data_IF_329470287285
#
_entry.id   IF_329470287285
#
_cell.length_a   1.000
_cell.length_b   1.000
_cell.length_c   1.000
_cell.angle_alpha   90.00
_cell.angle_beta   90.00
_cell.angle_gamma   90.00
#
_symmetry.space_group_name_H-M   'P 1'
#
loop_
_entity.id
_entity.type
_entity.pdbx_description
1 polymer ?
#
# COMPACT_ATOMS: atom_id res chain seq x y z
N UNK A 1 7.16 -30.19 15.07
CA UNK A 1 7.24 -29.86 13.81
C UNK A 1 5.90 -30.80 13.27
N UNK A 2 5.07 -29.90 12.83
CA UNK A 2 4.09 -30.12 11.64
C UNK A 2 2.72 -30.65 12.10
N UNK A 3 1.67 -29.53 12.94
CA UNK A 3 0.14 -30.00 12.65
C UNK A 3 0.01 -28.34 11.60
N UNK A 4 0.67 -27.51 10.83
CA UNK A 4 0.02 -26.79 10.24
C UNK A 4 0.13 -26.88 8.78
N UNK A 5 0.98 -28.24 8.11
CA UNK A 5 0.77 -28.66 6.83
C UNK A 5 -0.52 -28.88 5.76
N UNK A 6 -1.09 -29.42 6.90
CA UNK A 6 -2.61 -29.55 5.96
C UNK A 6 -3.85 -28.82 6.02
N UNK A 7 -3.27 -27.24 6.65
CA UNK A 7 -4.41 -26.50 6.71
C UNK A 7 -4.12 -25.51 5.73
N UNK A 8 -2.71 -25.04 5.50
CA UNK A 8 -2.43 -24.49 4.36
C UNK A 8 -2.34 -24.59 3.18
N UNK A 9 -2.23 -26.48 3.08
CA UNK A 9 -2.49 -26.60 1.48
C UNK A 9 -3.66 -27.01 1.34
N UNK A 10 -4.34 -26.87 2.09
CA UNK A 10 -5.75 -27.18 1.73
C UNK A 10 -6.58 -25.63 1.59
N UNK A 11 -6.19 -24.67 2.35
CA UNK A 11 -6.41 -23.22 2.32
C UNK A 11 -5.52 -22.65 0.76
N UNK A 12 -4.67 -23.21 0.07
CA UNK A 12 -4.17 -22.99 -1.24
C UNK A 12 -5.16 -23.65 -2.12
N UNK A 13 -5.67 -25.19 -1.78
CA UNK A 13 -6.32 -25.55 -3.03
C UNK A 13 -7.68 -25.08 -2.94
N UNK A 14 -8.33 -24.26 -2.02
CA UNK A 14 -9.43 -23.41 -2.31
C UNK A 14 -9.62 -22.14 -2.76
N UNK A 15 -8.40 -21.74 -3.37
CA UNK A 15 -8.11 -20.67 -3.86
C UNK A 15 -8.45 -20.83 -5.52
N UNK A 16 -9.28 -19.83 -6.44
CA UNK A 16 -9.10 -19.67 -7.50
C UNK A 16 -8.07 -20.05 -8.56
N UNK A 17 -7.91 -20.80 -9.51
CA UNK A 17 -6.92 -20.80 -10.59
C UNK A 17 -6.18 -19.45 -10.91
N UNK A 18 -6.62 -18.89 -10.95
CA UNK A 18 -5.86 -17.30 -11.65
C UNK A 18 -5.54 -16.86 -10.44
N UNK A 19 -5.54 -17.18 -9.01
CA UNK A 19 -4.78 -16.63 -7.92
C UNK A 19 -3.51 -16.57 -8.11
N UNK A 20 -2.89 -15.38 -7.78
CA UNK A 20 -1.32 -14.91 -8.43
C UNK A 20 -0.20 -16.14 -7.29
N UNK A 21 0.78 -16.18 -8.33
CA UNK A 21 1.67 -16.97 -7.36
C UNK A 21 3.19 -16.33 -7.79
N UNK A 22 4.38 -17.02 -7.21
CA UNK A 22 5.51 -16.52 -7.79
C UNK A 22 5.54 -15.14 -7.19
N UNK A 23 6.30 -14.49 -8.14
CA UNK A 23 6.81 -13.36 -8.13
C UNK A 23 5.91 -12.14 -8.22
N UNK A 24 4.62 -12.77 -8.94
CA UNK A 24 3.45 -12.04 -9.30
C UNK A 24 2.54 -12.06 -7.27
N UNK A 25 2.28 -12.83 -6.98
CA UNK A 25 1.97 -13.17 -5.68
C UNK A 25 2.74 -12.01 -4.50
N UNK A 26 4.00 -12.04 -4.67
CA UNK A 26 4.92 -11.17 -3.85
C UNK A 26 5.18 -9.53 -4.42
N UNK A 27 4.32 -9.30 -5.91
CA UNK A 27 4.44 -8.21 -6.07
C UNK A 27 2.83 -7.43 -5.88
N UNK A 28 2.03 -7.81 -5.42
CA UNK A 28 0.80 -7.65 -5.15
C UNK A 28 0.28 -7.22 -3.81
N UNK A 29 0.07 -6.21 -3.41
CA UNK A 29 0.73 -5.45 -1.80
C UNK A 29 -0.55 -5.90 -1.20
N UNK A 30 -1.83 -6.39 -1.61
CA UNK A 30 -2.84 -6.71 -0.94
C UNK A 30 -2.70 -8.23 0.23
N UNK A 31 -1.65 -9.42 -1.37
CA UNK A 31 -1.26 -10.76 -0.73
C UNK A 31 0.01 -11.00 -0.24
N UNK A 32 0.69 -9.69 -0.45
CA UNK A 32 1.96 -9.81 -0.42
C UNK A 32 2.35 -10.38 1.71
N UNK A 33 3.23 -11.23 1.75
CA UNK A 33 3.35 -11.04 3.34
C UNK A 33 5.48 -11.45 3.97
N UNK A 34 5.48 -11.12 2.39
CA UNK A 34 7.05 -11.02 2.34
C UNK A 34 7.51 -12.58 2.90
N UNK A 35 9.11 -11.82 4.10
CA UNK A 35 8.70 -13.73 4.93
C UNK A 35 7.90 -14.09 6.03
N UNK A 36 7.15 -13.58 6.04
CA UNK A 36 5.54 -14.33 6.89
C UNK A 36 5.26 -15.15 6.36
N UNK A 37 5.37 -15.85 5.12
CA UNK A 37 4.77 -17.01 4.60
C UNK A 37 5.45 -18.17 5.31
N UNK A 38 4.44 -19.18 5.82
CA UNK A 38 4.94 -20.63 6.04
C UNK A 38 5.76 -21.29 5.32
N UNK A 39 6.18 -22.20 5.50
CA UNK A 39 6.95 -23.32 4.78
C UNK A 39 6.10 -24.09 4.13
N UNK A 40 4.76 -24.19 4.38
CA UNK A 40 3.65 -24.59 3.76
C UNK A 40 2.75 -24.29 2.47
N UNK A 41 2.88 -22.61 2.88
CA UNK A 41 2.66 -21.69 2.00
C UNK A 41 3.31 -21.00 0.35
N UNK A 42 4.45 -21.39 0.90
CA UNK A 42 6.13 -21.40 0.30
C UNK A 42 6.24 -22.29 -0.79
N UNK A 43 6.12 -23.70 -0.46
CA UNK A 43 5.48 -24.52 -1.20
C UNK A 43 4.15 -24.65 -2.07
N UNK A 44 3.29 -24.27 -1.55
CA UNK A 44 1.74 -24.55 -2.63
C UNK A 44 1.83 -22.75 -3.53
N UNK A 45 2.51 -21.78 -3.08
CA UNK A 45 2.18 -20.26 -4.21
C UNK A 45 3.85 -20.42 -4.79
N UNK A 46 4.74 -21.51 -4.97
CA UNK A 46 5.84 -21.21 -5.56
C UNK A 46 6.87 -20.33 -4.76
N UNK A 47 7.02 -19.69 -3.53
CA UNK A 47 7.83 -19.02 -3.29
C UNK A 47 9.51 -19.40 -2.38
N UNK A 48 9.88 -21.10 -3.00
CA UNK A 48 10.79 -20.93 -2.04
C UNK A 48 12.05 -20.79 -3.54
N UNK A 49 13.34 -20.15 -2.71
CA UNK A 49 14.12 -19.39 -3.16
C UNK A 49 13.81 -17.79 -3.46
N UNK A 50 12.41 -17.35 -4.05
CA UNK A 50 12.15 -15.88 -4.32
C UNK A 50 12.60 -15.07 -2.15
N UNK A 51 12.07 -15.81 -1.39
CA UNK A 51 12.47 -15.18 -0.29
C UNK A 51 13.40 -15.89 0.66
N UNK A 52 14.33 -14.79 1.48
CA UNK A 52 14.98 -15.85 2.64
C UNK A 52 14.46 -16.31 3.29
N UNK A 53 15.24 -17.56 4.10
CA UNK A 53 14.68 -18.90 4.38
C UNK A 53 13.78 -19.03 5.75
N UNK A 54 14.25 -17.75 6.41
CA UNK A 54 13.62 -17.15 7.73
C UNK A 54 12.35 -17.47 7.44
N UNK A 55 11.21 -18.12 8.40
CA UNK A 55 9.79 -17.34 8.57
C UNK A 55 9.81 -16.33 9.53
N UNK A 56 9.34 -14.91 9.31
CA UNK A 56 9.21 -14.17 10.37
C UNK A 56 7.41 -14.11 10.66
N UNK A 57 6.96 -13.88 12.20
CA UNK A 57 5.81 -13.46 12.30
C UNK A 57 5.68 -11.79 12.14
N UNK A 58 4.51 -11.87 12.30
CA UNK A 58 3.92 -10.39 12.12
C UNK A 58 4.48 -9.24 13.14
N UNK A 59 4.30 -9.73 14.08
CA UNK A 59 5.07 -8.48 15.83
C UNK A 59 7.06 -9.07 15.00
N UNK A 60 7.15 -9.55 14.34
CA UNK A 60 8.98 -9.29 14.08
C UNK A 60 8.82 -8.18 13.09
N UNK A 61 8.01 -8.33 11.78
CA UNK A 61 8.27 -7.97 10.82
C UNK A 61 7.59 -5.90 11.18
N UNK A 62 6.64 -6.08 12.16
CA UNK A 62 6.10 -4.69 12.82
C UNK A 62 6.89 -3.72 13.84
N UNK A 63 7.72 -4.53 14.49
CA UNK A 63 9.09 -4.28 15.14
C UNK A 63 10.00 -4.09 14.50
N UNK A 64 10.90 -4.39 13.09
CA UNK A 64 11.33 -3.82 12.07
C UNK A 64 11.10 -2.49 11.24
N UNK A 65 9.58 -2.82 11.07
CA UNK A 65 9.23 -2.03 10.48
C UNK A 65 9.37 -0.08 10.99
N UNK A 66 8.60 -0.24 12.52
CA UNK A 66 8.53 0.42 13.22
C UNK A 66 10.23 1.27 13.92
N UNK A 67 11.33 0.45 14.00
CA UNK A 67 12.59 0.98 14.15
C UNK A 67 13.34 1.88 13.21
N UNK A 68 12.84 1.47 11.92
CA UNK A 68 13.47 1.99 10.71
C UNK A 68 12.35 3.54 10.68
N UNK A 69 10.79 3.58 10.71
CA UNK A 69 10.73 4.39 10.97
C UNK A 69 10.84 5.60 12.01
N UNK A 70 11.01 5.40 12.98
CA UNK A 70 11.44 5.83 13.85
C UNK A 70 13.34 6.38 13.85
N UNK A 71 14.08 6.03 12.93
CA UNK A 71 15.27 6.69 12.35
C UNK A 71 14.99 7.59 11.40
N UNK A 72 13.79 7.97 10.77
CA UNK A 72 13.50 8.55 9.71
C UNK A 72 13.52 9.80 10.58
N UNK A 73 14.43 11.01 9.79
CA UNK A 73 14.70 12.46 10.23
C UNK A 73 13.59 13.23 10.36
N UNK A 74 12.67 12.88 9.40
CA UNK A 74 11.74 14.26 8.87
C UNK A 74 10.36 13.83 9.09
N UNK A 75 8.86 13.89 9.01
CA UNK A 75 7.87 13.16 9.20
C UNK A 75 7.35 12.88 7.69
N UNK A 76 8.11 14.03 6.85
CA UNK A 76 7.46 13.76 5.36
C UNK A 76 8.39 12.55 4.72
N UNK A 77 9.31 12.07 5.51
CA UNK A 77 10.58 10.91 5.28
C UNK A 77 9.93 9.50 6.20
N UNK A 78 9.30 9.68 6.88
CA UNK A 78 8.61 8.84 7.68
C UNK A 78 7.54 8.62 7.08
N UNK A 79 6.40 9.77 6.16
CA UNK A 79 5.29 9.24 5.41
C UNK A 79 5.77 8.50 3.97
N UNK A 80 6.83 8.78 3.60
CA UNK A 80 7.35 8.03 2.18
C UNK A 80 7.63 7.00 2.54
N UNK A 81 8.30 6.58 3.83
CA UNK A 81 8.45 5.17 4.49
C UNK A 81 7.49 4.06 4.40
N UNK A 82 6.20 4.93 4.67
CA UNK A 82 5.24 4.08 5.42
C UNK A 82 4.20 4.03 3.93
N UNK A 83 3.94 5.10 3.11
CA UNK A 83 3.42 4.82 1.95
C UNK A 83 3.64 3.68 0.72
N UNK A 84 5.34 3.73 0.98
CA UNK A 84 6.24 2.14 0.51
C UNK A 84 6.00 1.35 1.42
N UNK A 85 5.88 1.20 1.94
CA UNK A 85 5.23 -0.21 2.86
C UNK A 85 3.86 -0.39 2.64
N UNK A 86 2.67 0.19 2.40
CA UNK A 86 1.46 0.21 1.45
C UNK A 86 1.20 -0.22 0.44
N UNK A 87 2.40 0.24 -0.39
CA UNK A 87 2.34 -0.15 -2.06
C UNK A 87 3.03 -1.58 -1.96
N UNK A 88 3.85 -2.55 -0.75
CA UNK A 88 4.34 -4.08 -0.90
C UNK A 88 3.73 -4.45 -0.15
N UNK A 89 2.79 -4.34 0.79
CA UNK A 89 2.53 -5.53 2.06
C UNK A 89 1.19 -4.45 2.56
N UNK A 90 0.25 -4.09 2.10
CA UNK A 90 -0.91 -3.28 2.87
C UNK A 90 -1.42 -3.76 4.47
N UNK A 91 -1.35 -5.39 4.51
CA UNK A 91 -1.54 -6.17 5.90
C UNK A 91 -0.80 -5.53 6.77
N UNK A 92 0.65 -5.29 6.80
CA UNK A 92 1.53 -4.74 7.82
C UNK A 92 1.74 -3.70 7.80
N UNK A 93 0.93 -3.15 6.55
CA UNK A 93 0.44 -1.17 6.92
C UNK A 93 0.11 -1.27 8.17
N UNK A 94 -1.54 -2.01 7.34
CA UNK A 94 -2.33 -1.29 8.36
C UNK A 94 -2.20 -1.99 10.15
N UNK A 95 -2.09 -3.03 10.08
CA UNK A 95 -1.82 -3.11 11.51
C UNK A 95 -0.66 -2.87 12.10
N UNK A 96 0.42 -1.86 11.74
CA UNK A 96 1.04 -0.67 12.30
C UNK A 96 0.25 0.32 12.41
N UNK A 97 -0.06 0.82 11.51
CA UNK A 97 -1.29 1.88 11.72
C UNK A 97 -2.23 1.93 12.48
N UNK A 98 -2.87 0.76 12.73
CA UNK A 98 -3.49 0.94 13.64
C UNK A 98 -3.35 0.43 15.29
N UNK A 99 -2.12 -0.34 15.31
CA UNK A 99 -1.33 -0.49 16.88
C UNK A 99 -0.41 0.55 17.15
N UNK A 100 -0.17 1.66 16.05
CA UNK A 100 0.26 2.91 17.00
C UNK A 100 -0.58 4.27 16.14
N UNK A 101 -2.10 3.95 16.15
CA UNK A 101 -2.44 4.90 15.40
C UNK A 101 -2.49 6.56 15.88
N UNK A 102 -2.48 6.93 17.19
CA UNK A 102 -1.98 8.69 17.45
C UNK A 102 -0.61 8.77 16.91
N UNK A 103 -0.08 8.04 16.58
CA UNK A 103 1.48 8.59 16.34
C UNK A 103 1.56 8.59 15.00
N UNK A 104 0.57 7.52 14.18
CA UNK A 104 0.32 7.20 12.57
C UNK A 104 0.03 8.08 11.70
N UNK A 105 -1.36 8.54 12.65
CA UNK A 105 -2.20 9.71 11.65
C UNK A 105 -1.76 10.86 11.36
N UNK A 106 -1.08 11.84 12.19
CA UNK A 106 -0.35 12.81 11.36
C UNK A 106 0.70 12.82 10.70
N UNK A 107 1.40 11.70 10.39
CA UNK A 107 2.11 11.36 9.32
C UNK A 107 1.45 11.09 7.97
N UNK A 108 0.52 10.11 8.66
CA UNK A 108 -0.27 9.04 7.42
C UNK A 108 -0.98 10.48 6.56
N UNK A 109 -1.67 11.47 7.41
CA UNK A 109 -2.38 12.74 6.79
C UNK A 109 -2.65 13.79 7.40
N UNK A 110 -2.91 14.43 7.93
CA UNK A 110 -2.75 16.01 8.27
C UNK A 110 -1.89 16.05 9.64
N UNK A 111 -0.77 16.73 9.68
CA UNK A 111 -0.28 17.72 8.87
C UNK A 111 0.99 17.34 7.67
N UNK A 112 1.34 16.03 7.38
CA UNK A 112 2.29 15.85 7.10
C UNK A 112 1.85 15.18 5.50
N UNK A 113 0.69 15.35 5.36
CA UNK A 113 0.28 15.30 3.71
C UNK A 113 -0.13 16.21 2.73
N UNK A 114 0.15 17.70 3.85
CA UNK A 114 0.50 18.53 3.02
C UNK A 114 1.46 19.11 2.86
N UNK A 115 3.27 18.56 3.35
CA UNK A 115 3.88 18.34 2.66
C UNK A 115 3.83 17.57 1.41
N UNK A 116 3.67 16.66 1.66
CA UNK A 116 3.91 15.63 0.83
C UNK A 116 2.94 16.32 -0.58
N UNK A 117 2.15 16.50 -0.61
CA UNK A 117 1.51 17.71 -1.75
C UNK A 117 2.38 18.87 -2.31
N UNK A 118 2.75 19.45 -1.63
CA UNK A 118 3.68 20.06 -1.69
C UNK A 118 5.10 19.28 -3.02
N UNK A 119 5.42 18.38 -2.39
CA UNK A 119 6.28 17.78 -2.49
C UNK A 119 6.14 16.40 -3.81
N UNK A 120 4.65 16.03 -4.47
CA UNK A 120 4.32 15.24 -4.54
C UNK A 120 5.30 14.80 -5.61
N UNK A 121 5.77 15.78 -6.63
CA UNK A 121 6.41 14.96 -7.98
C UNK A 121 7.67 14.64 -7.51
N UNK A 122 8.37 14.69 -6.04
CA UNK A 122 9.90 14.41 -6.21
C UNK A 122 9.65 13.32 -5.15
N UNK A 123 8.66 12.98 -4.54
CA UNK A 123 8.16 11.96 -3.81
C UNK A 123 7.43 10.60 -4.45
N UNK A 124 6.98 11.00 -5.83
CA UNK A 124 6.41 9.69 -6.17
C UNK A 124 6.92 8.52 -6.64
N UNK A 125 6.57 7.41 -6.38
CA UNK A 125 6.67 6.30 -6.33
C UNK A 125 5.87 5.60 -7.19
N UNK A 126 4.55 5.41 -7.11
CA UNK A 126 3.53 4.43 -7.76
C UNK A 126 2.54 5.02 -8.33
N UNK A 127 1.49 5.15 -8.88
CA UNK A 127 0.34 5.92 -9.38
C UNK A 127 -0.51 5.08 -8.48
N UNK A 128 -1.33 6.23 -7.97
CA UNK A 128 -2.45 6.28 -6.61
C UNK A 128 -3.77 6.55 -7.32
N UNK A 129 -4.40 6.88 -8.18
CA UNK A 129 -4.89 7.84 -8.65
C UNK A 129 -5.07 7.74 -10.30
N UNK A 130 -6.21 8.41 -10.65
CA UNK A 130 -6.59 8.85 -11.90
C UNK A 130 -6.66 9.78 -12.63
N UNK A 131 -5.68 10.98 -13.15
CA UNK A 131 -5.74 11.84 -13.28
C UNK A 131 -6.55 12.76 -14.64
N UNK A 132 -7.65 13.42 -14.96
CA UNK A 132 -8.32 13.71 -15.63
C UNK A 132 -8.07 15.05 -15.98
N UNK A 133 -8.22 15.74 -17.06
CA UNK A 133 -7.37 16.66 -17.25
C UNK A 133 -9.18 17.73 -18.03
N UNK A 134 -9.01 19.03 -18.23
CA UNK A 134 -9.85 19.20 -19.49
C UNK A 134 -9.84 18.78 -20.72
N UNK A 135 -8.51 18.52 -21.20
CA UNK A 135 -8.21 18.15 -22.38
C UNK A 135 -9.17 16.78 -22.55
N UNK A 136 -9.25 15.68 -21.79
CA UNK A 136 -10.49 14.79 -21.75
C UNK A 136 -11.81 14.64 -21.78
N UNK A 137 -11.95 15.64 -21.78
CA UNK A 137 -13.84 16.12 -22.52
C UNK A 137 -14.00 15.12 -23.31
N UNK A 138 -15.16 14.32 -23.19
CA UNK A 138 -15.67 13.37 -24.00
C UNK A 138 -15.19 11.93 -23.69
N UNK A 139 -13.78 11.58 -23.32
CA UNK A 139 -13.43 10.53 -23.37
C UNK A 139 -12.94 9.68 -21.48
N UNK A 140 -13.86 10.30 -20.67
CA UNK A 140 -13.47 10.23 -19.52
C UNK A 140 -13.94 8.86 -19.27
N UNK A 141 -14.79 8.24 -19.66
CA UNK A 141 -15.29 6.94 -19.79
C UNK A 141 -14.18 5.88 -20.03
N UNK A 142 -13.63 6.07 -20.96
CA UNK A 142 -12.45 5.34 -21.51
C UNK A 142 -11.11 5.09 -20.43
N UNK A 143 -10.64 6.79 -19.60
CA UNK A 143 -10.12 7.24 -18.70
C UNK A 143 -10.11 5.66 -17.68
N UNK A 144 -11.51 5.75 -16.93
CA UNK A 144 -11.71 5.07 -16.14
C UNK A 144 -11.50 3.37 -15.99
N UNK A 145 -11.93 2.98 -17.51
CA UNK A 145 -11.61 1.37 -17.70
C UNK A 145 -9.82 1.57 -17.23
N UNK A 146 -9.29 2.21 -17.31
CA UNK A 146 -7.58 2.12 -17.34
C UNK A 146 -7.26 1.75 -15.86
N UNK A 147 -8.21 1.49 -14.90
CA UNK A 147 -8.07 1.43 -13.65
C UNK A 147 -8.12 -0.31 -13.21
N UNK A 148 -6.85 -0.56 -12.50
CA UNK A 148 -6.83 -2.09 -12.80
C UNK A 148 -7.51 -2.97 -12.13
N UNK A 149 -8.75 -2.39 -11.20
CA UNK A 149 -9.93 -2.77 -10.25
C UNK A 149 -11.19 -3.00 -10.65
N UNK A 150 -12.12 -3.79 -11.03
CA UNK A 150 -13.20 -3.17 -11.39
C UNK A 150 -14.40 -2.83 -9.98
N UNK A 151 -13.69 -3.79 -8.41
CA UNK A 151 -14.29 -3.39 -7.28
C UNK A 151 -14.45 -1.82 -6.63
N UNK A 152 -14.66 -1.06 -7.29
CA UNK A 152 -14.82 0.24 -6.76
C UNK A 152 -16.13 0.50 -5.79
N UNK A 153 -15.22 0.57 -4.21
CA UNK A 153 -16.79 0.98 -3.38
C UNK A 153 -16.56 2.49 -3.13
N UNK A 154 -15.37 3.08 -2.91
CA UNK A 154 -15.12 4.66 -3.02
C UNK A 154 -14.37 5.12 -3.70
N UNK A 155 -14.57 6.42 -4.36
CA UNK A 155 -14.04 7.06 -4.87
C UNK A 155 -13.93 8.43 -4.15
N UNK A 156 -12.86 9.24 -4.19
CA UNK A 156 -12.27 10.70 -3.38
C UNK A 156 -12.00 11.61 -4.39
N UNK A 157 -12.56 12.55 -4.67
CA UNK A 157 -12.42 13.27 -5.84
C UNK A 157 -11.51 14.83 -5.56
N UNK A 158 -10.60 15.25 -6.51
CA UNK A 158 -10.59 16.90 -5.81
C UNK A 158 -9.92 17.39 -7.37
N UNK A 159 -10.27 18.16 -7.39
CA UNK A 159 -9.66 19.55 -8.56
C UNK A 159 -8.45 20.07 -8.40
N UNK A 160 -7.64 19.93 -6.82
CA UNK A 160 -6.95 20.37 -6.38
C UNK A 160 -6.87 21.58 -5.79
N UNK A 161 -7.40 22.76 -6.87
CA UNK A 161 -7.71 24.05 -6.53
C UNK A 161 -7.90 24.90 -5.34
N UNK A 162 -8.60 24.04 -4.08
CA UNK A 162 -8.48 24.67 -3.22
C UNK A 162 -7.89 23.51 -1.87
N UNK A 163 -6.94 23.21 -1.99
CA UNK A 163 -6.50 22.38 -0.19
C UNK A 163 -6.27 23.22 0.70
N UNK A 164 -6.96 22.91 1.80
CA UNK A 164 -6.92 23.80 2.92
C UNK A 164 -5.86 24.02 3.80
N UNK A 165 -5.77 25.37 4.15
CA UNK A 165 -4.05 25.80 4.09
C UNK A 165 -3.12 26.30 3.07
N UNK A 166 -2.73 24.88 1.93
CA UNK A 166 -2.19 25.10 0.77
C UNK A 166 -2.68 26.17 -0.17
N UNK A 167 -3.76 26.47 -0.08
CA UNK A 167 -4.24 26.78 -1.61
C UNK A 167 -4.27 25.87 -2.49
N UNK A 168 -4.15 26.82 -4.32
CA UNK A 168 -4.05 25.64 -5.22
C UNK A 168 -3.07 24.48 -5.24
N UNK A 169 -3.30 23.16 -5.26
CA UNK A 169 -2.16 22.77 -5.76
C UNK A 169 -2.60 22.12 -6.87
N UNK A 170 -3.20 22.00 -7.75
CA UNK A 170 -3.31 21.48 -8.82
C UNK A 170 -3.41 20.09 -8.94
N UNK A 171 -3.24 19.17 -10.08
CA UNK A 171 -2.50 18.09 -9.82
C UNK A 171 -1.59 16.96 -8.37
N UNK A 172 -0.89 18.40 -8.24
CA UNK A 172 -0.19 17.55 -6.68
C UNK A 172 -1.31 17.47 -5.85
N UNK A 173 -2.59 18.06 -5.46
CA UNK A 173 -3.11 17.67 -4.93
C UNK A 173 -4.37 16.22 -4.38
N UNK A 174 -3.65 15.52 -5.49
CA UNK A 174 -3.77 14.20 -5.51
C UNK A 174 -3.70 13.34 -4.21
N UNK A 175 -2.51 13.75 -3.58
CA UNK A 175 -1.89 13.38 -2.59
C UNK A 175 -3.28 13.84 -1.20
N UNK A 176 -4.12 14.58 -1.48
CA UNK A 176 -4.89 14.56 -0.82
C UNK A 176 -6.29 13.28 -0.49
N UNK A 177 -6.30 12.74 -2.03
CA UNK A 177 -7.71 11.71 -1.76
C UNK A 177 -6.93 10.29 -1.35
N UNK A 178 -5.65 10.07 -2.56
CA UNK A 178 -4.44 9.29 -1.79
C UNK A 178 -4.73 9.16 -0.24
N UNK A 179 -3.91 9.71 0.72
CA UNK A 179 -4.28 9.73 1.91
C UNK A 179 -5.52 9.43 2.96
N UNK A 180 -6.71 10.03 2.25
CA UNK A 180 -7.80 9.90 2.90
C UNK A 180 -8.06 8.62 2.86
N UNK A 181 -7.34 7.69 1.69
CA UNK A 181 -8.26 6.25 1.38
C UNK A 181 -7.21 5.31 1.78
N UNK A 182 -6.02 5.84 2.29
CA UNK A 182 -5.19 4.94 2.99
C UNK A 182 -5.43 4.53 4.64
N UNK A 183 -6.66 5.60 5.09
CA UNK A 183 -7.10 5.89 6.39
C UNK A 183 -8.57 5.24 6.53
#
# INVERSE_FOLDING_TARGET
MSSDKPKAAKAAADLPEDFPRGTQLLFNPLYNRGTGFSAAEREAFGLWGLLPPRVLSMEHHAARILENFYKKPTDLERYVYMIGLEDRNETLFYRILIDNLDTMMPIIYTPTVGQACQQYGHIFRRPRGLFISARDKGRIADLLKNWPNDDIRVIVVTDGERILGLGDQGANGMGIPVGKLSL
#
